data_IF_899142082747
#
_entry.id   IF_899142082747
#
_cell.length_a   1.000
_cell.length_b   1.000
_cell.length_c   1.000
_cell.angle_alpha   90.00
_cell.angle_beta   90.00
_cell.angle_gamma   90.00
#
_symmetry.space_group_name_H-M   'P 1'
#
loop_
_entity.id
_entity.type
_entity.pdbx_description
1 polymer ?
#
# COMPACT_ATOMS: atom_id res chain seq x y z
N UNK A 1 -6.46 -20.70 8.44
CA UNK A 1 -6.63 -19.73 8.66
C UNK A 1 -7.86 -19.56 7.67
N UNK A 2 -9.19 -19.75 8.44
CA UNK A 2 -10.74 -19.89 7.36
C UNK A 2 -11.59 -18.73 7.81
N UNK A 3 -11.00 -17.62 7.04
CA UNK A 3 -11.21 -16.64 7.88
C UNK A 3 -11.27 -15.41 6.70
N UNK A 4 -12.60 -14.10 6.10
CA UNK A 4 -12.16 -13.24 4.94
C UNK A 4 -11.33 -12.05 5.72
N UNK A 5 -10.24 -11.98 4.76
CA UNK A 5 -9.13 -11.20 5.03
C UNK A 5 -9.63 -9.42 4.96
N UNK A 6 -9.01 -8.97 5.82
CA UNK A 6 -8.96 -7.00 5.64
C UNK A 6 -7.45 -6.74 5.38
N UNK A 7 -7.35 -6.58 4.16
CA UNK A 7 -6.02 -5.83 4.35
C UNK A 7 -6.08 -3.97 4.82
N UNK A 8 -4.79 -4.18 5.56
CA UNK A 8 -3.83 -3.03 6.26
C UNK A 8 -3.71 -2.07 4.82
N UNK A 9 -3.25 -0.71 4.98
CA UNK A 9 -2.29 0.07 4.03
C UNK A 9 -1.23 -0.33 3.88
N UNK A 10 -0.12 -1.18 5.00
CA UNK A 10 0.82 -0.99 5.00
C UNK A 10 1.28 -2.82 4.34
N UNK A 11 0.26 -3.68 4.18
CA UNK A 11 0.48 -4.54 3.09
C UNK A 11 0.49 -4.45 2.06
N UNK A 12 -0.20 -3.32 1.61
CA UNK A 12 -0.68 -2.75 0.75
C UNK A 12 0.67 -2.03 -0.36
N UNK A 13 1.21 -1.61 0.56
CA UNK A 13 2.15 -0.58 0.26
C UNK A 13 3.38 -1.66 0.21
N UNK A 14 3.62 -2.75 1.10
CA UNK A 14 4.71 -3.92 0.81
C UNK A 14 4.59 -4.66 -0.58
N UNK A 15 3.14 -4.71 -1.33
CA UNK A 15 2.67 -5.46 -2.31
C UNK A 15 3.32 -4.41 -3.39
N UNK A 16 3.14 -3.27 -2.89
CA UNK A 16 3.50 -2.05 -4.26
C UNK A 16 5.48 -2.00 -4.18
N UNK A 17 5.80 -2.43 -3.51
CA UNK A 17 6.99 -2.14 -3.05
C UNK A 17 7.68 -3.87 -4.18
N UNK A 18 6.86 -4.73 -4.33
CA UNK A 18 7.13 -6.05 -4.49
C UNK A 18 7.77 -6.76 -3.55
N UNK A 19 7.39 -6.77 -2.32
CA UNK A 19 8.05 -7.68 -0.72
C UNK A 19 7.52 -9.16 -1.10
N UNK A 20 7.97 -10.29 -1.85
CA UNK A 20 7.93 -11.07 -1.93
C UNK A 20 6.62 -12.33 -0.95
N UNK A 21 6.91 -11.79 0.79
CA UNK A 21 6.29 -12.41 1.47
C UNK A 21 4.77 -11.87 1.20
N UNK A 22 4.28 -10.66 1.12
CA UNK A 22 2.91 -10.05 1.23
C UNK A 22 2.37 -10.82 -0.40
N UNK A 23 2.78 -10.45 -1.61
CA UNK A 23 2.76 -11.18 -3.03
C UNK A 23 2.31 -12.55 -2.29
N UNK A 24 2.82 -13.65 -2.25
CA UNK A 24 2.76 -15.00 -1.90
C UNK A 24 2.01 -15.23 -1.20
N UNK A 25 1.02 -14.57 0.10
CA UNK A 25 0.81 -14.69 1.12
C UNK A 25 -0.75 -14.22 0.12
N UNK A 26 -1.19 -12.86 -0.80
CA UNK A 26 -2.25 -12.76 -1.26
C UNK A 26 -2.56 -13.67 -2.78
N UNK A 27 -1.85 -13.84 -3.23
CA UNK A 27 -1.90 -15.44 -3.82
C UNK A 27 -2.81 -16.32 -3.70
N UNK A 28 -2.48 -16.33 -2.59
CA UNK A 28 -3.42 -17.53 -2.06
C UNK A 28 -4.56 -17.38 -1.68
N UNK A 29 -5.29 -15.97 -1.49
CA UNK A 29 -6.30 -15.62 -1.25
C UNK A 29 -7.18 -15.99 -2.57
N UNK A 30 -8.55 -16.14 -2.05
CA UNK A 30 -9.91 -16.04 -3.05
C UNK A 30 -10.58 -15.16 -2.71
N UNK A 31 -10.79 -14.60 -1.73
CA UNK A 31 -11.30 -13.04 -1.57
C UNK A 31 -10.37 -12.18 -0.85
N UNK A 32 -10.52 -10.39 -1.28
CA UNK A 32 -9.68 -9.71 -0.32
C UNK A 32 -10.18 -8.18 -0.44
N UNK A 33 -10.47 -8.22 0.65
CA UNK A 33 -11.24 -6.78 1.66
C UNK A 33 -10.13 -6.15 1.80
N UNK A 34 -10.97 -4.86 0.89
CA UNK A 34 -10.13 -3.53 1.20
C UNK A 34 -11.24 -2.28 2.02
N UNK A 35 -10.78 -1.99 3.09
CA UNK A 35 -11.74 -0.73 3.95
C UNK A 35 -11.44 0.64 2.97
N UNK A 36 -12.96 1.41 2.93
CA UNK A 36 -12.71 2.42 1.95
C UNK A 36 -11.76 3.66 2.81
N UNK A 37 -11.68 3.31 3.94
CA UNK A 37 -10.29 3.98 5.08
C UNK A 37 -8.98 3.56 4.42
N UNK A 38 -8.74 2.48 4.23
CA UNK A 38 -7.22 1.92 3.94
C UNK A 38 -7.30 2.69 2.23
N UNK A 39 -8.04 3.15 1.42
CA UNK A 39 -8.16 3.52 0.26
C UNK A 39 -7.54 4.91 0.23
N UNK A 40 -8.26 5.44 1.46
CA UNK A 40 -8.25 6.57 1.84
C UNK A 40 -6.53 7.12 2.16
N UNK A 41 -6.08 6.28 3.25
CA UNK A 41 -4.66 6.19 3.51
C UNK A 41 -3.57 5.90 2.59
N UNK A 42 -3.79 5.19 1.36
CA UNK A 42 -3.11 5.02 0.30
C UNK A 42 -2.92 6.12 -0.34
N UNK A 43 -3.68 6.79 -0.90
CA UNK A 43 -4.18 8.18 -1.11
C UNK A 43 -3.24 9.39 -0.85
N UNK A 44 -3.66 9.61 0.62
CA UNK A 44 -3.29 10.39 0.92
C UNK A 44 -1.69 10.22 1.15
N UNK A 45 -1.33 9.09 1.28
CA UNK A 45 0.18 8.55 1.60
C UNK A 45 0.99 8.86 0.21
N UNK A 46 0.81 8.53 -1.20
CA UNK A 46 0.58 8.84 -2.02
C UNK A 46 0.80 10.32 -2.58
N UNK A 47 0.09 10.86 -2.30
CA UNK A 47 0.14 12.56 -2.66
C UNK A 47 0.98 13.09 -1.87
N UNK A 48 1.29 12.70 -0.26
CA UNK A 48 2.17 13.01 0.64
C UNK A 48 3.96 12.56 -0.24
N UNK A 49 3.73 11.76 -0.40
CA UNK A 49 5.18 11.22 -1.03
C UNK A 49 5.84 11.84 -2.02
N UNK A 50 5.00 11.73 -3.16
CA UNK A 50 4.86 12.71 -4.53
C UNK A 50 5.30 13.98 -4.06
N UNK A 51 4.52 15.15 -3.08
CA UNK A 51 5.01 16.58 -2.56
C UNK A 51 6.73 16.03 -2.10
N UNK A 52 6.89 15.82 -1.18
CA UNK A 52 8.22 15.51 -0.75
C UNK A 52 9.37 14.94 -2.19
N UNK A 53 8.99 14.14 -2.55
CA UNK A 53 9.92 14.36 -3.72
C UNK A 53 10.59 14.95 -4.71
N UNK A 54 8.80 16.11 -4.72
CA UNK A 54 9.06 17.56 -5.81
C UNK A 54 9.86 18.66 -4.73
N UNK A 55 9.69 18.34 -3.56
CA UNK A 55 10.89 19.18 -2.89
C UNK A 55 11.70 18.99 -2.78
N UNK A 56 12.38 17.61 -2.32
CA UNK A 56 13.30 16.95 -2.63
C UNK A 56 14.56 17.73 -3.54
N UNK A 57 13.85 17.50 -4.62
CA UNK A 57 14.50 17.87 -6.07
C UNK A 57 14.46 19.48 -6.25
N UNK A 58 13.75 20.50 -5.90
CA UNK A 58 14.00 21.66 -5.69
C UNK A 58 15.54 22.52 -4.70
N UNK A 59 15.25 21.29 -3.46
CA UNK A 59 16.32 21.35 -2.58
C UNK A 59 18.12 21.06 -3.45
N UNK A 60 17.68 20.63 -4.48
CA UNK A 60 18.99 19.56 -5.09
C UNK A 60 19.71 20.69 -6.24
N UNK A 61 18.71 21.78 -6.61
CA UNK A 61 19.20 22.62 -7.46
C UNK A 61 19.76 23.99 -7.04
#
# INVERSE_FOLDING_TARGET
MNGDYLLDSNIIVDIFRGEVKAISKVKQLTVINVSVITIGELYYGAKKSNQTLLANQRQAL
#
